data_IF_507599454146
#
_entry.id   IF_507599454146
#
_cell.length_a   1.000
_cell.length_b   1.000
_cell.length_c   1.000
_cell.angle_alpha   90.00
_cell.angle_beta   90.00
_cell.angle_gamma   90.00
#
_symmetry.space_group_name_H-M   'P 1'
#
loop_
_entity.id
_entity.type
_entity.pdbx_description
1 polymer ?
#
# COMPACT_ATOMS: atom_id res chain seq x y z
N UNK A 1 -6.12 3.35 -12.32
CA UNK A 1 -7.60 3.30 -13.24
C UNK A 1 -8.30 4.29 -12.67
N UNK A 2 -8.67 3.61 -11.16
CA UNK A 2 -9.67 4.56 -10.58
C UNK A 2 -9.30 5.76 -10.52
N UNK A 3 -8.18 5.80 -10.05
CA UNK A 3 -7.70 7.65 -9.34
C UNK A 3 -8.00 8.31 -11.29
N UNK A 4 -7.44 8.02 -12.32
CA UNK A 4 -7.69 8.54 -12.80
C UNK A 4 -9.24 9.51 -13.29
N UNK A 5 -10.65 8.39 -12.89
CA UNK A 5 -11.60 8.31 -13.19
C UNK A 5 -11.73 9.26 -12.12
N UNK A 6 -11.45 9.34 -10.38
CA UNK A 6 -11.84 10.14 -9.80
C UNK A 6 -11.39 11.87 -10.19
N UNK A 7 -10.27 11.73 -10.35
CA UNK A 7 -9.58 13.01 -10.61
C UNK A 7 -10.05 14.07 -11.82
N UNK A 8 -11.17 13.24 -12.73
CA UNK A 8 -12.26 14.35 -13.55
C UNK A 8 -13.32 14.94 -12.54
N UNK A 9 -13.62 14.60 -11.78
CA UNK A 9 -14.51 15.23 -10.96
C UNK A 9 -14.17 16.77 -10.33
N UNK A 10 -12.50 17.30 -10.49
CA UNK A 10 -12.23 17.87 -10.33
C UNK A 10 -11.57 19.08 -10.93
N UNK A 11 -10.52 18.48 -12.03
CA UNK A 11 -9.61 18.46 -13.36
C UNK A 11 -10.78 19.06 -14.62
N UNK A 12 -10.59 20.01 -15.04
CA UNK A 12 -10.75 19.82 -17.16
C UNK A 12 -10.70 18.79 -17.76
N UNK A 13 -9.41 18.17 -17.15
CA UNK A 13 -9.53 17.41 -18.25
C UNK A 13 -7.88 16.32 -17.71
N UNK A 14 -8.19 15.41 -17.70
CA UNK A 14 -7.11 14.34 -17.01
C UNK A 14 -5.95 13.57 -18.38
N UNK A 15 -4.88 13.70 -18.55
CA UNK A 15 -4.01 12.82 -18.68
C UNK A 15 -3.47 11.65 -18.57
N UNK A 16 -3.69 10.28 -18.84
CA UNK A 16 -3.09 9.14 -18.58
C UNK A 16 -1.85 9.03 -19.43
N UNK A 17 -0.84 8.80 -18.30
CA UNK A 17 0.60 8.94 -18.84
C UNK A 17 1.10 7.22 -18.63
N UNK A 18 0.76 6.44 -19.37
CA UNK A 18 1.78 4.91 -19.39
C UNK A 18 2.61 4.76 -20.45
N UNK A 19 3.52 3.88 -19.67
CA UNK A 19 4.91 3.60 -20.59
C UNK A 19 4.89 2.30 -20.79
N UNK A 20 3.63 1.82 -21.35
CA UNK A 20 3.47 0.57 -22.10
C UNK A 20 1.93 1.11 -23.06
N UNK A 21 1.63 0.19 -24.24
CA UNK A 21 0.40 0.11 -24.91
C UNK A 21 -0.75 -0.57 -24.16
N UNK A 22 -0.33 -1.52 -23.49
CA UNK A 22 -1.23 -2.31 -22.25
C UNK A 22 -1.07 -1.46 -20.91
N UNK A 23 -2.58 -1.76 -20.33
CA UNK A 23 -2.66 -1.35 -18.86
C UNK A 23 -3.09 -2.66 -18.23
N UNK A 24 -2.52 -2.78 -16.83
CA UNK A 24 -3.28 -3.68 -16.12
C UNK A 24 -4.17 -4.07 -15.62
N UNK A 25 -4.63 -3.28 -16.03
CA UNK A 25 -6.52 -2.61 -14.96
C UNK A 25 -7.49 -3.80 -15.62
N UNK A 26 -8.59 -4.06 -15.01
CA UNK A 26 -9.66 -5.25 -15.54
C UNK A 26 -10.22 -4.52 -17.14
N UNK A 27 -10.58 -5.03 -17.84
CA UNK A 27 -11.26 -4.52 -19.27
C UNK A 27 -12.05 -3.70 -18.67
N UNK A 28 -13.32 -4.29 -18.30
CA UNK A 28 -14.05 -3.25 -17.72
C UNK A 28 -13.92 -1.81 -16.83
N UNK A 29 -12.81 -1.42 -16.45
CA UNK A 29 -11.98 -0.46 -15.81
C UNK A 29 -11.31 0.07 -16.81
N UNK A 30 -10.70 -0.10 -17.64
CA UNK A 30 -10.29 0.71 -19.09
C UNK A 30 -11.46 1.26 -19.88
N UNK A 31 -12.02 0.31 -20.06
CA UNK A 31 -13.83 0.70 -20.63
C UNK A 31 -14.26 2.15 -20.22
N UNK A 32 -14.56 2.08 -18.58
CA UNK A 32 -14.79 2.88 -18.31
C UNK A 32 -14.55 4.47 -18.50
N UNK A 33 -13.44 4.18 -18.45
CA UNK A 33 -12.16 5.17 -18.58
C UNK A 33 -12.26 5.80 -19.40
N UNK A 34 -12.28 4.94 -20.99
CA UNK A 34 -12.44 5.45 -22.56
C UNK A 34 -13.20 5.95 -23.02
N UNK A 35 -14.52 5.80 -22.06
CA UNK A 35 -15.49 6.77 -22.15
C UNK A 35 -15.94 7.94 -21.79
N UNK A 36 -14.95 8.15 -21.05
CA UNK A 36 -14.77 9.73 -20.31
C UNK A 36 -14.13 10.50 -21.01
N UNK A 37 -14.75 11.94 -21.77
CA UNK A 37 -14.14 12.64 -22.58
C UNK A 37 -13.43 13.28 -22.05
N UNK A 38 -13.12 13.39 -20.44
CA UNK A 38 -12.15 14.49 -19.74
C UNK A 38 -11.11 13.64 -19.71
N UNK A 39 -11.15 12.28 -20.39
CA UNK A 39 -9.78 11.17 -19.90
C UNK A 39 -8.86 11.34 -21.54
N UNK A 40 -7.60 12.04 -21.18
CA UNK A 40 -6.49 11.76 -22.65
C UNK A 40 -5.93 10.86 -22.09
N UNK A 41 -4.94 9.65 -23.45
CA UNK A 41 -4.45 8.87 -23.23
C UNK A 41 -2.99 9.52 -24.32
N UNK A 42 -2.00 8.54 -22.87
CA UNK A 42 -1.06 8.86 -23.66
C UNK A 42 -0.03 7.71 -23.55
N UNK A 43 -0.29 6.63 -23.99
CA UNK A 43 0.58 5.05 -24.00
C UNK A 43 1.74 5.50 -24.62
N UNK A 44 3.06 4.38 -24.22
CA UNK A 44 4.37 4.39 -24.79
C UNK A 44 4.82 5.86 -24.43
N UNK A 45 4.70 6.14 -23.40
CA UNK A 45 4.97 7.14 -22.39
C UNK A 45 5.82 7.24 -21.10
N UNK A 46 6.99 7.10 -21.51
CA UNK A 46 7.67 7.15 -19.73
C UNK A 46 8.15 8.63 -19.63
N UNK A 47 7.22 8.84 -18.16
CA UNK A 47 7.78 10.18 -17.43
C UNK A 47 9.03 10.24 -17.15
N UNK A 48 9.98 11.44 -17.37
CA UNK A 48 11.07 11.41 -16.92
C UNK A 48 11.80 12.40 -15.77
N UNK A 49 10.73 13.79 -15.99
CA UNK A 49 11.20 14.90 -15.27
C UNK A 49 9.80 15.86 -14.75
N UNK A 50 9.52 16.18 -13.66
CA UNK A 50 8.48 17.19 -13.58
C UNK A 50 9.05 18.74 -13.51
N UNK A 51 8.41 19.04 -14.65
CA UNK A 51 8.76 20.36 -14.46
C UNK A 51 8.35 21.48 -14.02
N UNK A 52 8.78 22.36 -13.18
CA UNK A 52 8.32 23.34 -12.14
C UNK A 52 8.27 24.44 -12.32
N UNK A 53 7.05 24.99 -11.87
CA UNK A 53 6.41 26.55 -12.37
C UNK A 53 6.70 27.10 -11.02
N UNK A 54 5.85 28.56 -11.03
CA UNK A 54 6.37 29.83 -9.93
C UNK A 54 6.25 29.04 -8.58
N UNK A 55 4.61 28.52 -9.02
CA UNK A 55 4.01 27.95 -7.55
C UNK A 55 3.48 26.84 -7.40
N UNK A 56 4.55 25.81 -8.33
CA UNK A 56 3.97 23.88 -8.29
C UNK A 56 4.35 23.91 -9.46
N UNK A 57 3.85 22.54 -9.78
CA UNK A 57 4.23 21.94 -11.90
C UNK A 57 3.96 23.04 -12.74
N UNK A 58 4.25 22.57 -13.55
CA UNK A 58 4.04 23.58 -14.89
C UNK A 58 3.74 22.09 -15.98
N UNK A 59 4.38 21.40 -16.05
CA UNK A 59 4.07 19.96 -16.72
C UNK A 59 4.89 18.70 -16.30
N UNK A 60 4.71 18.09 -17.19
CA UNK A 60 5.91 16.58 -17.14
C UNK A 60 6.37 16.49 -18.46
N UNK A 61 7.77 16.56 -18.58
CA UNK A 61 8.59 15.63 -19.47
C UNK A 61 8.37 14.50 -19.68
N UNK A 62 8.05 13.78 -21.23
CA UNK A 62 7.94 12.63 -21.35
C UNK A 62 9.11 11.46 -22.39
N UNK A 63 9.27 10.78 -22.12
CA UNK A 63 9.60 9.92 -23.73
C UNK A 63 8.73 9.28 -24.51
N UNK A 64 8.65 9.56 -25.85
CA UNK A 64 7.78 8.54 -26.67
C UNK A 64 8.78 6.76 -26.26
N UNK A 65 8.36 6.07 -26.30
CA UNK A 65 9.03 4.93 -26.41
C UNK A 65 9.60 3.87 -27.38
N UNK A 66 8.49 4.62 -28.68
CA UNK A 66 8.55 4.20 -30.05
C UNK A 66 9.62 4.68 -30.64
N UNK A 67 9.55 5.96 -30.52
CA UNK A 67 10.11 7.27 -31.59
C UNK A 67 11.49 7.38 -30.72
N UNK A 68 11.97 7.15 -29.13
CA UNK A 68 12.37 8.16 -28.69
C UNK A 68 12.45 9.53 -28.45
N UNK A 69 11.68 10.27 -29.24
CA UNK A 69 11.98 11.85 -28.76
C UNK A 69 10.97 12.13 -27.69
N UNK A 70 11.20 13.22 -26.72
CA UNK A 70 10.61 13.93 -25.79
C UNK A 70 10.05 15.08 -25.88
N UNK A 71 9.13 15.35 -25.27
CA UNK A 71 7.76 16.24 -25.41
C UNK A 71 7.35 16.16 -23.68
N UNK A 72 7.10 17.51 -23.61
CA UNK A 72 6.16 18.40 -22.20
C UNK A 72 4.78 18.76 -22.79
N UNK A 73 4.42 17.96 -21.81
CA UNK A 73 2.96 17.92 -21.20
C UNK A 73 3.10 18.99 -20.22
N UNK A 74 1.98 19.81 -20.46
CA UNK A 74 1.57 21.00 -20.33
C UNK A 74 0.35 20.27 -18.54
N UNK A 75 0.85 20.48 -17.10
CA UNK A 75 0.01 20.17 -16.40
C UNK A 75 -0.09 21.05 -14.95
N UNK A 76 -0.70 21.27 -14.68
CA UNK A 76 -1.13 21.65 -13.27
C UNK A 76 -1.03 21.11 -11.90
N UNK A 77 -1.31 19.66 -12.31
CA UNK A 77 -0.74 18.52 -11.29
C UNK A 77 -0.24 17.24 -11.43
N UNK A 78 0.20 16.66 -10.83
CA UNK A 78 0.98 15.03 -11.26
C UNK A 78 0.54 14.40 -10.01
N UNK A 79 -0.16 13.33 -11.01
CA UNK A 79 -0.58 11.85 -9.87
C UNK A 79 -0.09 10.64 -10.17
N UNK A 80 1.11 10.30 -8.60
CA UNK A 80 1.56 9.52 -9.67
C UNK A 80 0.98 7.69 -8.83
N UNK A 81 0.88 7.10 -9.81
CA UNK A 81 -0.32 5.51 -9.44
C UNK A 81 0.56 4.80 -9.97
N UNK A 82 1.56 4.11 -9.55
CA UNK A 82 2.47 3.02 -10.14
C UNK A 82 2.46 1.98 -8.98
N UNK A 83 1.63 1.64 -8.33
CA UNK A 83 1.31 0.79 -7.01
C UNK A 83 2.39 0.89 -5.94
N UNK A 84 2.24 0.54 -4.81
CA UNK A 84 2.92 0.25 -3.49
C UNK A 84 4.14 -0.64 -3.26
N UNK A 85 4.83 -0.70 -2.35
CA UNK A 85 5.81 -1.39 -1.71
C UNK A 85 5.66 -1.14 -0.79
N UNK A 86 5.21 -2.51 -0.01
CA UNK A 86 5.38 -2.52 1.36
C UNK A 86 6.45 -2.86 1.65
N UNK A 87 6.72 -1.79 2.87
CA UNK A 87 8.59 -1.77 3.88
C UNK A 87 8.58 -3.40 4.84
N UNK A 88 8.69 -4.12 3.89
CA UNK A 88 8.96 -5.82 4.54
C UNK A 88 9.85 -6.53 4.15
N UNK A 89 10.79 -5.56 3.70
CA UNK A 89 12.03 -6.17 3.40
C UNK A 89 12.70 -6.67 4.41
N UNK A 90 13.23 -5.66 5.06
CA UNK A 90 14.34 -6.42 6.22
C UNK A 90 13.52 -7.35 7.49
N UNK A 91 12.72 -7.98 7.21
CA UNK A 91 12.13 -8.95 7.96
C UNK A 91 12.77 -10.64 6.96
N UNK A 92 13.22 -10.03 6.06
CA UNK A 92 14.09 -11.15 5.02
C UNK A 92 13.28 -12.61 4.68
N UNK A 93 11.90 -13.09 4.66
CA UNK A 93 10.73 -13.64 4.99
C UNK A 93 10.63 -14.44 6.04
N UNK A 94 10.97 -13.92 7.41
CA UNK A 94 10.52 -14.05 8.41
C UNK A 94 8.71 -14.26 8.66
N UNK A 95 8.46 -12.91 7.94
CA UNK A 95 6.54 -13.17 8.32
C UNK A 95 6.23 -13.52 6.35
N UNK A 96 5.41 -14.27 6.74
CA UNK A 96 4.62 -14.75 5.68
C UNK A 96 3.99 -13.43 4.63
N UNK A 97 3.74 -12.87 3.82
CA UNK A 97 3.61 -12.02 2.82
C UNK A 97 2.74 -12.81 1.81
N UNK A 98 1.53 -11.54 1.35
CA UNK A 98 1.05 -12.21 0.16
C UNK A 98 2.30 -11.68 -1.32
N UNK A 99 1.70 -11.84 -1.89
CA UNK A 99 2.64 -12.15 -3.62
C UNK A 99 2.97 -10.50 -3.99
N UNK A 100 2.58 -9.66 -3.42
CA UNK A 100 2.52 -7.98 -3.53
C UNK A 100 3.93 -7.64 -2.06
N UNK A 101 3.70 -8.31 -1.48
CA UNK A 101 5.05 -8.12 -0.07
C UNK A 101 4.14 -7.97 0.99
N UNK A 102 3.26 -7.59 1.20
CA UNK A 102 2.11 -7.43 2.30
C UNK A 102 2.23 -8.69 3.57
N UNK A 103 1.97 -8.08 4.53
CA UNK A 103 1.98 -8.65 5.34
C UNK A 103 0.93 -9.81 5.66
N UNK A 104 0.66 -11.01 6.07
CA UNK A 104 -0.59 -11.41 6.33
C UNK A 104 -0.81 -11.70 8.01
N UNK A 105 -2.20 -11.28 7.65
CA UNK A 105 -2.49 -10.77 9.65
C UNK A 105 -4.05 -12.23 9.45
N UNK A 106 -3.89 -12.89 10.40
CA UNK A 106 -5.05 -13.36 10.70
C UNK A 106 -6.05 -12.75 10.71
N UNK A 107 -7.74 -12.98 10.08
CA UNK A 107 -8.67 -11.91 9.89
C UNK A 107 -9.17 -11.54 11.19
N UNK A 108 -9.54 -9.87 11.35
CA UNK A 108 -9.86 -9.58 12.01
C UNK A 108 -8.98 -9.02 13.42
N UNK A 109 -7.68 -9.58 13.49
CA UNK A 109 -6.42 -9.02 13.94
C UNK A 109 -5.17 -8.42 13.51
N UNK A 110 -4.67 -8.54 14.25
CA UNK A 110 -3.31 -7.71 14.16
C UNK A 110 -2.20 -9.15 14.27
N UNK A 111 -2.50 -10.12 14.71
CA UNK A 111 -1.29 -11.31 14.73
C UNK A 111 -1.00 -11.95 13.76
N UNK A 112 0.21 -11.99 13.20
CA UNK A 112 1.57 -12.24 12.23
C UNK A 112 1.44 -14.16 12.53
N UNK A 113 2.13 -14.79 11.42
CA UNK A 113 2.93 -16.12 11.11
C UNK A 113 3.47 -16.13 12.96
N UNK A 114 4.14 -15.45 13.03
CA UNK A 114 5.06 -15.65 14.35
C UNK A 114 4.26 -14.90 15.80
N UNK A 115 4.16 -15.92 17.07
CA UNK A 115 3.71 -15.45 17.88
C UNK A 115 4.28 -14.77 18.52
N UNK A 116 3.49 -13.44 19.20
CA UNK A 116 4.23 -12.26 19.74
C UNK A 116 4.73 -10.94 18.79
N UNK A 117 4.49 -11.38 17.47
CA UNK A 117 4.51 -10.37 16.16
C UNK A 117 3.22 -9.98 15.57
N UNK A 118 3.09 -8.67 15.60
CA UNK A 118 1.81 -8.28 15.43
C UNK A 118 2.12 -7.31 14.05
N UNK A 119 0.93 -7.05 13.50
CA UNK A 119 1.42 -6.27 11.82
C UNK A 119 0.03 -5.06 12.00
N UNK A 120 -0.09 -3.91 11.70
CA UNK A 120 -0.87 -3.00 11.74
C UNK A 120 -0.44 -1.74 10.66
N UNK A 121 -1.65 -1.03 10.06
CA UNK A 121 -1.36 -0.06 9.24
C UNK A 121 -0.82 -0.41 7.76
N UNK A 122 -0.54 0.10 6.51
CA UNK A 122 -0.60 -0.15 4.99
C UNK A 122 0.15 -1.33 5.20
N UNK A 123 1.56 -1.87 6.11
CA UNK A 123 2.00 -3.07 5.65
C UNK A 123 1.31 -4.41 5.70
N UNK A 124 0.16 -4.42 6.02
CA UNK A 124 -0.90 -5.34 5.91
C UNK A 124 -2.43 -5.12 5.59
N UNK A 125 -2.42 -3.78 5.16
CA UNK A 125 -3.83 -3.19 4.65
C UNK A 125 -3.13 -2.64 2.35
N UNK A 126 -3.37 -3.52 1.75
CA UNK A 126 -3.20 -3.31 0.23
C UNK A 126 -4.36 -2.76 -0.03
N UNK A 127 -5.53 -2.25 0.43
CA UNK A 127 -7.15 -1.94 0.26
C UNK A 127 -6.93 -0.29 0.63
N UNK A 128 -7.49 0.33 1.94
CA UNK A 128 -7.86 1.38 2.26
C UNK A 128 -6.43 2.49 1.98
N UNK A 129 -5.25 1.93 3.03
CA UNK A 129 -4.50 2.75 2.86
C UNK A 129 -4.58 3.98 3.22
N UNK A 130 -5.13 3.98 4.91
CA UNK A 130 -5.85 5.14 5.19
C UNK A 130 -4.90 5.85 6.45
N UNK A 131 -4.93 7.03 6.77
CA UNK A 131 -4.49 7.56 7.83
C UNK A 131 -5.15 6.98 8.94
N UNK A 132 -6.14 7.07 8.77
CA UNK A 132 -7.27 6.53 9.88
C UNK A 132 -7.68 5.23 9.94
N UNK A 133 -7.38 4.11 8.89
CA UNK A 133 -7.49 2.77 9.05
C UNK A 133 -6.26 2.30 9.83
N UNK A 134 -5.10 3.19 9.29
CA UNK A 134 -3.91 2.90 9.76
C UNK A 134 -3.93 2.86 11.01
N UNK A 135 -4.10 4.09 11.66
CA UNK A 135 -4.28 4.28 13.18
C UNK A 135 -5.32 3.49 13.85
N UNK A 136 -6.57 3.03 13.44
CA UNK A 136 -7.78 2.01 13.90
C UNK A 136 -6.96 0.65 13.80
N UNK A 137 -6.42 0.05 13.12
CA UNK A 137 -5.10 -0.81 13.31
C UNK A 137 -4.58 -0.79 14.06
N UNK A 138 -3.86 0.47 13.99
CA UNK A 138 -2.65 0.05 15.31
C UNK A 138 -3.05 -0.01 16.73
N UNK A 139 -4.35 1.04 16.94
CA UNK A 139 -4.92 0.19 18.49
C UNK A 139 -5.34 -0.97 18.42
N UNK A 140 -5.66 -2.05 17.28
CA UNK A 140 -5.95 -3.19 17.63
C UNK A 140 -4.77 -4.01 18.02
N UNK A 141 -3.57 -3.70 17.00
CA UNK A 141 -2.30 -4.30 17.42
C UNK A 141 -1.84 -3.92 18.83
N UNK A 142 -1.92 -3.05 19.53
CA UNK A 142 -1.61 -2.67 20.87
C UNK A 142 -2.27 -3.19 21.76
N UNK A 143 -4.00 -3.37 21.48
CA UNK A 143 -4.50 -4.37 22.51
C UNK A 143 -4.37 -5.79 22.51
N UNK A 144 -3.88 -6.56 21.01
CA UNK A 144 -3.76 -7.56 20.99
C UNK A 144 -2.23 -8.00 21.42
N UNK A 145 -1.54 -7.34 21.18
CA UNK A 145 -0.46 -6.94 22.47
C UNK A 145 -0.11 -6.89 23.76
N UNK A 146 -0.91 -6.27 23.93
CA UNK A 146 -1.49 -6.59 25.27
C UNK A 146 -1.90 -7.78 26.49
N UNK A 147 -2.73 -7.93 25.25
CA UNK A 147 -3.46 -9.55 26.13
C UNK A 147 -2.68 -10.87 25.85
N UNK A 148 -1.32 -10.47 24.71
CA UNK A 148 -0.49 -11.69 24.31
C UNK A 148 0.72 -11.68 25.47
N UNK A 149 0.63 -11.10 26.01
CA UNK A 149 2.10 -10.35 27.20
C UNK A 149 1.02 -10.85 28.30
N UNK A 150 0.35 -10.36 29.07
CA UNK A 150 -0.78 -10.97 30.06
C UNK A 150 -0.45 -12.28 30.14
N UNK A 151 -1.16 -12.73 29.24
CA UNK A 151 -1.40 -14.56 28.85
C UNK A 151 0.34 -15.43 28.87
N UNK A 152 0.94 -14.53 28.89
CA UNK A 152 2.58 -15.09 29.00
C UNK A 152 3.07 -14.55 30.36
N UNK A 153 2.63 -13.96 31.21
CA UNK A 153 3.27 -13.49 32.40
C UNK A 153 1.83 -14.70 33.45
N UNK A 154 0.56 -14.73 33.05
CA UNK A 154 0.09 -16.27 33.47
C UNK A 154 0.30 -17.11 33.54
N UNK A 155 1.53 -17.59 32.39
CA UNK A 155 1.95 -18.96 31.72
C UNK A 155 3.01 -19.18 32.68
N UNK A 156 4.23 -18.08 33.24
CA UNK A 156 5.14 -17.56 33.77
C UNK A 156 4.59 -17.98 35.24
N UNK A 157 3.81 -17.34 36.06
CA UNK A 157 3.36 -17.67 36.96
C UNK A 157 2.73 -19.05 37.35
N UNK A 158 1.96 -19.87 36.63
CA UNK A 158 1.74 -21.07 37.03
C UNK A 158 2.70 -21.89 36.78
N UNK A 159 3.87 -21.61 36.20
CA UNK A 159 4.90 -22.69 36.08
C UNK A 159 5.57 -22.26 36.98
N UNK A 160 5.70 -21.66 37.99
CA UNK A 160 6.51 -21.22 39.11
C UNK A 160 5.97 -21.51 40.35
N UNK A 161 4.46 -21.43 40.32
CA UNK A 161 3.72 -22.19 41.59
C UNK A 161 3.27 -23.78 41.03
N UNK A 162 3.16 -24.42 40.14
CA UNK A 162 3.23 -25.77 39.84
C UNK A 162 4.68 -26.23 40.42
N UNK A 163 6.18 -25.51 40.33
CA UNK A 163 7.19 -26.41 40.43
C UNK A 163 7.64 -25.60 41.90
N UNK A 164 6.45 -24.82 42.37
CA UNK A 164 6.82 -24.90 44.07
C UNK A 164 6.09 -25.48 44.96
N UNK A 165 4.81 -25.89 44.17
CA UNK A 165 3.87 -27.22 45.32
C UNK A 165 4.18 -27.89 44.55
N UNK A 166 5.26 -28.31 43.44
CA UNK A 166 5.21 -29.90 42.93
C UNK A 166 6.82 -30.56 43.56
N UNK A 167 7.49 -29.57 43.95
CA UNK A 167 8.80 -30.02 44.99
C UNK A 167 8.74 -30.25 46.49
N UNK A 168 7.60 -29.89 46.68
CA UNK A 168 7.00 -30.16 48.04
C UNK A 168 6.44 -31.80 48.33
N UNK A 169 6.44 -32.76 47.32
CA UNK A 169 5.73 -33.78 47.65
C UNK A 169 6.46 -35.10 47.39
N UNK A 170 8.21 -34.65 47.32
CA UNK A 170 9.36 -35.65 47.19
C UNK A 170 10.05 -36.04 48.89
#
# INVERSE_FOLDING_TARGET
MEEAHFLTRFAKEVRVVHRRNQLKASQIMQDRARHNEKIEWSLDRTPLEVIPGEKGVSGLRVRDNQTGDEEIFEADGIFVAIGHRPNTEFLDGQLLTDKQGYLIVKPRTSETSIPGVFACGDVQDPHYRQAITSAGSGAIAAMDCERFLEKASDRLIKKQTSIMYGCSMV
#
